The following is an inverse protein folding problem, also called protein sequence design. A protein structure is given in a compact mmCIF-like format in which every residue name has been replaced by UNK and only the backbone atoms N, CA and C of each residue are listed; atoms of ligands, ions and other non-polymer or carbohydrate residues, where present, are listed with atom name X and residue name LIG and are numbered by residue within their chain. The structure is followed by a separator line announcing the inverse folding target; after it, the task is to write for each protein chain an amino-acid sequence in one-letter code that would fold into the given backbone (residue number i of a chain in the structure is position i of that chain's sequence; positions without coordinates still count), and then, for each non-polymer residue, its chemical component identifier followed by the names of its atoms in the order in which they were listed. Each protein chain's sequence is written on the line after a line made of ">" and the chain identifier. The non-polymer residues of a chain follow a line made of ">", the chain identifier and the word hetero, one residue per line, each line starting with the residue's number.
data_IF_461946749645
#
_entry.id   IF_461946749645
#
_cell.length_a   1.000
_cell.length_b   1.000
_cell.length_c   1.000
_cell.angle_alpha   90.00
_cell.angle_beta   90.00
_cell.angle_gamma   90.00
#
_symmetry.space_group_name_H-M   'P 1'
#
loop_
_entity.id
_entity.type
_entity.pdbx_description
1 polymer ?
#
# COMPACT_ATOMS: atom_id res chain seq x y z
N UNK A 1 -8.62 -1.74 10.83
CA UNK A 1 -8.80 -0.94 9.96
C UNK A 1 -8.22 -1.41 8.04
N UNK A 2 -9.55 -1.58 7.34
CA UNK A 2 -9.55 -2.24 6.27
C UNK A 2 -8.61 -1.09 5.04
N UNK A 3 -7.76 -1.14 4.60
CA UNK A 3 -7.46 0.01 3.42
C UNK A 3 -7.97 -0.47 1.94
N UNK A 4 -8.70 -0.07 1.22
CA UNK A 4 -8.90 -0.50 0.04
C UNK A 4 -8.36 0.20 -0.86
N UNK A 5 -7.45 -0.17 -2.14
CA UNK A 5 -6.94 0.02 -3.07
C UNK A 5 -7.33 0.15 -4.18
N UNK A 6 -7.64 1.54 -5.39
CA UNK A 6 -7.97 0.53 -6.61
C UNK A 6 -6.96 0.47 -7.54
N UNK A 7 -7.64 -0.34 -8.47
CA UNK A 7 -6.27 -0.91 -9.93
C UNK A 7 -6.46 0.35 -10.16
N UNK A 8 -7.55 1.35 -10.64
CA UNK A 8 -7.46 2.98 -11.07
C UNK A 8 -5.98 3.50 -11.07
N UNK A 9 -6.17 3.45 -9.55
CA UNK A 9 -5.59 4.31 -8.99
C UNK A 9 -3.41 3.66 -8.49
N UNK A 10 -3.78 2.76 -8.57
CA UNK A 10 -2.07 2.02 -8.30
C UNK A 10 -2.30 0.76 -8.58
N UNK A 11 -1.36 -0.13 -9.73
CA UNK A 11 -0.94 -1.58 -9.77
C UNK A 11 -0.87 -1.75 -9.17
N UNK A 12 -1.11 -3.35 -9.00
CA UNK A 12 -0.19 -4.24 -8.02
C UNK A 12 1.72 -3.60 -7.97
N UNK A 13 2.14 -3.93 -9.36
CA UNK A 13 3.68 -3.70 -9.18
C UNK A 13 4.17 -2.61 -8.14
N UNK A 14 3.24 -1.59 -8.06
CA UNK A 14 3.44 -0.19 -7.37
C UNK A 14 3.33 -0.29 -5.91
N UNK A 15 2.07 -0.79 -5.57
CA UNK A 15 1.71 -1.95 -3.78
C UNK A 15 2.64 -2.73 -3.52
N UNK A 16 3.39 -3.20 -4.19
CA UNK A 16 4.75 -4.21 -3.89
C UNK A 16 5.55 -3.15 -3.68
N UNK A 17 6.30 -1.93 -4.73
CA UNK A 17 7.38 -1.29 -4.61
C UNK A 17 7.25 -0.59 -3.26
N UNK A 18 5.88 -0.38 -2.88
CA UNK A 18 5.95 0.69 -1.90
C UNK A 18 6.28 -0.46 -0.54
N UNK A 19 5.30 -1.52 -0.67
CA UNK A 19 5.55 -2.23 0.55
C UNK A 19 7.15 -2.58 0.74
N UNK A 20 7.86 -2.70 -0.18
CA UNK A 20 9.47 -2.80 0.31
C UNK A 20 10.05 -1.48 0.87
N UNK A 21 10.00 -1.08 0.45
CA UNK A 21 9.84 1.03 0.77
C UNK A 21 9.67 1.27 2.04
N UNK A 22 8.36 0.56 2.47
CA UNK A 22 7.90 0.16 4.16
C UNK A 22 8.89 -0.44 4.73
N UNK A 23 9.66 -1.59 4.31
CA UNK A 23 9.89 -2.59 4.96
C UNK A 23 9.11 -3.46 5.54
N UNK A 24 8.20 -3.95 4.69
CA UNK A 24 6.69 -4.33 5.24
C UNK A 24 6.62 -5.85 3.91
N UNK A 25 7.42 -5.91 3.03
CA UNK A 25 7.86 -6.68 1.68
C UNK A 25 7.60 -8.18 2.31
N UNK A 26 6.73 -8.79 1.67
CA UNK A 26 6.63 -10.89 2.40
C UNK A 26 6.03 -10.40 3.74
N UNK A 27 5.28 -9.36 4.66
CA UNK A 27 5.13 -9.07 5.77
C UNK A 27 3.29 -8.66 5.55
N UNK A 28 3.09 -7.82 4.28
CA UNK A 28 1.66 -7.58 3.95
C UNK A 28 1.37 -8.44 2.59
N UNK A 29 0.14 -9.16 3.29
CA UNK A 29 -0.09 -9.97 1.69
C UNK A 29 -1.48 -8.70 0.83
N UNK A 30 -1.39 -9.26 -0.49
CA UNK A 30 -2.32 -8.68 -1.39
C UNK A 30 -3.46 -9.39 -2.10
N UNK A 31 -4.42 -8.86 -1.52
CA UNK A 31 -6.00 -9.89 -2.07
C UNK A 31 -5.94 -9.06 -2.88
N UNK A 32 -6.76 -9.58 -4.25
CA UNK A 32 -7.58 -9.22 -5.29
C UNK A 32 -8.82 -8.82 -4.29
N UNK A 33 -9.95 -8.15 -4.96
CA UNK A 33 -11.24 -7.49 -4.39
C UNK A 33 -11.75 -7.00 -5.69
N UNK A 34 -12.26 -8.02 -6.33
CA UNK A 34 -12.95 -7.10 -7.68
C UNK A 34 -11.67 -6.74 -8.32
N UNK A 35 -11.81 -5.26 -9.20
CA UNK A 35 -10.95 -4.60 -9.86
C UNK A 35 -9.98 -3.75 -8.93
N UNK A 36 -10.20 -4.09 -6.99
CA UNK A 36 -9.70 -3.61 -6.68
C UNK A 36 -8.78 -4.34 -5.68
N UNK A 37 -7.73 -3.84 -4.79
CA UNK A 37 -7.04 -4.55 -3.93
C UNK A 37 -6.99 -4.24 -2.65
N UNK A 38 -7.11 -5.64 -1.76
CA UNK A 38 -7.41 -5.75 -0.35
C UNK A 38 -6.13 -5.76 0.54
N UNK A 39 -4.92 -4.77 0.73
CA UNK A 39 -3.74 -4.97 1.83
C UNK A 39 -4.14 -5.81 3.20
N UNK A 40 -3.11 -6.60 3.37
CA UNK A 40 -3.82 -7.09 4.47
C UNK A 40 -2.61 -7.35 5.53
N UNK A 41 -2.83 -6.69 6.75
CA UNK A 41 -1.41 -5.87 7.61
C UNK A 41 -1.49 -7.14 9.04
N UNK A 42 -0.41 -7.19 9.51
CA UNK A 42 -0.28 -8.41 10.28
C UNK A 42 -0.79 -6.93 11.70
N UNK A 43 -1.47 -8.62 12.03
CA UNK A 43 -2.31 -7.60 13.44
C UNK A 43 -0.96 -7.40 14.50
N UNK A 44 -1.16 -5.93 15.55
CA UNK A 44 -0.64 -5.97 16.61
C UNK A 44 -0.56 -4.65 16.58
N UNK A 45 0.25 -4.18 18.11
CA UNK A 45 0.57 -2.58 18.33
C UNK A 45 0.62 -1.56 17.21
N UNK A 46 1.56 -1.92 15.94
CA UNK A 46 2.15 -1.35 15.38
C UNK A 46 1.19 -1.15 13.81
N UNK A 47 0.37 -1.69 14.04
CA UNK A 47 -0.51 -1.99 12.52
C UNK A 47 -1.18 -0.50 11.96
N UNK A 48 -1.20 0.12 12.76
CA UNK A 48 -1.62 1.46 12.54
C UNK A 48 -0.45 2.05 11.90
N UNK A 49 0.87 2.20 12.40
CA UNK A 49 1.72 3.45 11.62
C UNK A 49 2.21 2.65 10.46
N UNK A 50 2.02 1.17 10.50
CA UNK A 50 2.45 0.68 9.41
C UNK A 50 1.22 1.02 8.39
N UNK A 51 0.24 0.87 8.11
CA UNK A 51 -1.22 1.86 7.48
C UNK A 51 -0.63 2.95 7.25
N UNK A 52 -0.12 3.79 8.29
CA UNK A 52 0.13 5.21 7.84
C UNK A 52 1.09 5.46 7.42
N UNK A 53 2.37 4.58 6.84
CA UNK A 53 3.60 4.88 6.46
C UNK A 53 3.04 4.76 4.82
N UNK A 54 2.83 2.98 4.78
CA UNK A 54 2.15 2.84 3.32
C UNK A 54 1.67 3.71 2.66
N UNK A 55 0.52 3.91 3.34
CA UNK A 55 -0.39 5.33 2.56
C UNK A 55 0.72 6.35 2.14
N UNK A 56 1.20 7.14 3.17
CA UNK A 56 2.18 8.17 2.97
C UNK A 56 3.15 7.98 1.67
N UNK A 57 3.86 6.88 1.35
CA UNK A 57 4.56 6.20 0.70
C UNK A 57 3.62 6.85 -0.91
N UNK A 58 2.84 6.07 -0.84
CA UNK A 58 1.63 5.81 -2.12
C UNK A 58 1.65 7.45 -2.63
N UNK A 59 1.32 7.93 -1.77
CA UNK A 59 0.29 9.67 -1.73
C UNK A 59 2.39 10.26 -2.36
N UNK A 60 3.76 9.85 -1.90
CA UNK A 60 4.56 10.90 -2.08
C UNK A 60 5.03 10.28 -3.30
N UNK A 61 4.75 8.93 -3.86
CA UNK A 61 4.76 8.35 -5.24
C UNK A 61 3.92 9.18 -6.56
N UNK A 62 2.69 9.25 -6.13
CA UNK A 62 1.70 10.65 -6.84
C UNK A 62 2.77 11.89 -7.06
N UNK A 63 3.07 12.18 -6.10
CA UNK A 63 3.92 13.83 -5.93
C UNK A 63 5.21 13.98 -6.62
N UNK A 64 5.62 12.95 -6.57
CA UNK A 64 6.90 12.89 -7.22
C UNK A 64 7.01 12.15 -9.12
N UNK A 65 5.68 11.53 -9.70
CA UNK A 65 5.18 11.60 -10.55
C UNK A 65 4.50 12.22 -11.54
N UNK A 66 3.66 13.46 -10.47
CA UNK A 66 2.95 14.07 -11.47
C UNK A 66 3.44 15.80 -11.08
N UNK A 67 4.23 16.00 -10.45
CA UNK A 67 5.24 17.33 -10.47
C UNK A 67 6.00 17.61 -11.17
N UNK A 68 6.23 16.34 -12.28
CA UNK A 68 7.50 16.83 -13.61
C UNK A 68 7.00 16.98 -15.19
#
# INVERSE_FOLDING_TARGET
>A
MNLYISANDYDYHTLVKVSQMAGLYGIVGFHEAGEDYLPSFPDGNNTQAQIHDFKARLKDLENNIWMH
#
